data_IF_893827022499
#
_entry.id   IF_893827022499
#
_cell.length_a   1.000
_cell.length_b   1.000
_cell.length_c   1.000
_cell.angle_alpha   90.00
_cell.angle_beta   90.00
_cell.angle_gamma   90.00
#
_symmetry.space_group_name_H-M   'P 1'
#
loop_
_entity.id
_entity.type
_entity.pdbx_description
1 polymer ?
#
# COMPACT_ATOMS: atom_id res chain seq x y z
N UNK A 1 16.93 -57.76 -42.51
CA UNK A 1 17.14 -56.17 -42.36
C UNK A 1 15.92 -55.64 -43.07
N UNK A 2 14.97 -55.01 -42.44
CA UNK A 2 14.01 -54.67 -43.14
C UNK A 2 13.56 -53.06 -42.75
N UNK A 3 14.04 -52.34 -43.76
CA UNK A 3 13.73 -50.98 -42.83
C UNK A 3 12.57 -50.13 -43.13
N UNK A 4 11.96 -49.78 -41.90
CA UNK A 4 10.81 -48.82 -41.59
C UNK A 4 10.83 -47.68 -42.36
N UNK A 5 10.28 -47.70 -43.46
CA UNK A 5 9.68 -45.91 -43.97
C UNK A 5 8.48 -45.54 -43.31
N UNK A 6 8.69 -44.25 -42.48
CA UNK A 6 7.95 -43.47 -41.82
C UNK A 6 7.53 -42.23 -42.76
N UNK A 7 6.60 -42.62 -43.13
CA UNK A 7 5.72 -41.59 -44.27
C UNK A 7 5.18 -40.63 -43.01
N UNK A 8 5.78 -39.42 -43.37
CA UNK A 8 5.02 -37.60 -42.61
C UNK A 8 4.04 -37.13 -43.52
N UNK A 9 2.55 -37.45 -42.95
CA UNK A 9 1.40 -37.04 -43.28
C UNK A 9 1.55 -35.62 -43.45
N UNK A 10 0.86 -35.18 -45.15
CA UNK A 10 1.36 -33.93 -45.83
C UNK A 10 0.49 -32.77 -45.36
N UNK A 11 -0.57 -33.07 -43.96
CA UNK A 11 -0.57 -31.99 -43.00
C UNK A 11 0.07 -31.61 -42.29
N UNK A 12 1.44 -31.99 -41.72
CA UNK A 12 2.65 -31.77 -40.87
C UNK A 12 3.30 -30.58 -41.84
N UNK A 13 3.89 -31.11 -43.11
CA UNK A 13 3.94 -30.50 -44.18
C UNK A 13 3.66 -28.88 -44.48
N UNK A 14 2.66 -28.67 -44.30
CA UNK A 14 1.86 -27.57 -44.24
C UNK A 14 2.25 -26.23 -43.50
N UNK A 15 2.02 -26.96 -42.03
CA UNK A 15 2.21 -26.52 -41.11
C UNK A 15 3.49 -25.57 -40.76
N UNK A 16 4.57 -26.13 -41.47
CA UNK A 16 5.87 -26.26 -41.32
C UNK A 16 6.63 -24.53 -42.49
N UNK A 17 5.61 -24.52 -43.70
CA UNK A 17 5.73 -23.70 -44.37
C UNK A 17 5.40 -22.40 -43.85
N UNK A 18 4.41 -22.55 -43.84
CA UNK A 18 3.28 -20.93 -42.84
C UNK A 18 3.98 -20.65 -41.56
N UNK A 19 5.42 -21.31 -41.36
CA UNK A 19 5.61 -20.38 -39.94
C UNK A 19 6.90 -19.98 -40.84
N UNK A 20 7.58 -19.98 -42.00
CA UNK A 20 8.32 -19.46 -42.45
C UNK A 20 8.48 -17.85 -43.15
N UNK A 21 6.96 -18.08 -43.73
CA UNK A 21 6.41 -17.10 -44.53
C UNK A 21 6.21 -15.27 -43.58
N UNK A 22 6.93 -15.56 -42.31
CA UNK A 22 6.21 -14.17 -41.77
C UNK A 22 6.99 -14.12 -40.46
N UNK A 23 8.52 -13.23 -40.59
CA UNK A 23 9.38 -13.00 -39.69
C UNK A 23 8.25 -11.89 -38.75
N UNK A 24 7.25 -11.00 -38.95
CA UNK A 24 7.35 -10.18 -38.04
C UNK A 24 6.28 -10.98 -36.82
N UNK A 25 5.85 -12.00 -36.88
CA UNK A 25 5.38 -12.98 -35.60
C UNK A 25 6.42 -13.94 -34.45
N UNK A 26 7.77 -13.67 -35.39
CA UNK A 26 9.00 -14.23 -34.48
C UNK A 26 9.56 -13.46 -33.58
N UNK A 27 9.47 -12.10 -34.19
CA UNK A 27 9.89 -11.00 -33.78
C UNK A 27 9.28 -10.52 -32.10
N UNK A 28 8.17 -10.32 -32.56
CA UNK A 28 6.82 -9.75 -31.14
C UNK A 28 6.98 -11.38 -30.16
N UNK A 29 7.21 -12.16 -30.30
CA UNK A 29 7.82 -13.60 -29.58
C UNK A 29 8.92 -13.86 -28.84
N UNK A 30 9.92 -13.54 -29.59
CA UNK A 30 10.85 -13.62 -28.91
C UNK A 30 11.36 -12.18 -28.05
N UNK A 31 11.02 -11.54 -28.49
CA UNK A 31 10.78 -10.11 -27.73
C UNK A 31 10.05 -10.15 -26.39
N UNK A 32 8.85 -10.56 -26.20
CA UNK A 32 7.84 -11.22 -25.17
C UNK A 32 8.73 -11.88 -24.53
N UNK A 33 9.13 -13.13 -24.80
CA UNK A 33 9.49 -13.99 -24.19
C UNK A 33 11.55 -13.30 -23.30
N UNK A 34 12.40 -12.41 -24.00
CA UNK A 34 13.34 -11.55 -23.16
C UNK A 34 12.98 -10.73 -22.13
N UNK A 35 11.79 -10.18 -22.05
CA UNK A 35 11.09 -9.45 -21.41
C UNK A 35 10.85 -9.66 -20.11
N UNK A 36 10.01 -11.21 -19.71
CA UNK A 36 9.67 -11.95 -18.46
C UNK A 36 10.99 -12.52 -18.16
N UNK A 37 12.62 -12.45 -18.74
CA UNK A 37 13.84 -12.82 -17.80
C UNK A 37 14.31 -11.63 -17.44
N UNK A 38 14.21 -10.33 -17.83
CA UNK A 38 14.58 -8.56 -17.25
C UNK A 38 14.74 -8.77 -15.56
N UNK A 39 15.91 -9.18 -14.77
CA UNK A 39 16.32 -9.10 -13.91
C UNK A 39 16.24 -7.09 -12.99
N UNK A 40 15.19 -7.41 -12.15
CA UNK A 40 14.81 -5.48 -11.76
C UNK A 40 15.53 -6.14 -10.10
N UNK A 41 16.47 -4.74 -9.73
CA UNK A 41 16.84 -4.41 -8.43
C UNK A 41 15.65 -3.89 -7.78
N UNK A 42 15.62 -4.83 -6.67
CA UNK A 42 14.73 -4.19 -5.86
C UNK A 42 15.59 -2.52 -4.86
N UNK A 43 15.07 -1.86 -4.05
CA UNK A 43 15.48 -0.84 -3.31
C UNK A 43 16.32 -1.31 -1.71
N UNK A 44 15.98 -2.94 -1.88
CA UNK A 44 16.64 -3.52 -0.58
C UNK A 44 17.91 -4.10 -1.42
N UNK A 45 18.33 -4.00 -2.32
CA UNK A 45 18.97 -4.62 -2.94
C UNK A 45 18.87 -6.20 -3.59
N UNK A 46 17.66 -6.70 -3.40
CA UNK A 46 17.50 -7.83 -3.70
C UNK A 46 16.92 -7.99 -5.51
N UNK A 47 17.49 -8.77 -5.97
CA UNK A 47 17.26 -9.28 -7.19
C UNK A 47 16.21 -10.01 -8.03
N UNK A 48 15.34 -9.30 -8.53
CA UNK A 48 14.51 -10.48 -8.79
C UNK A 48 13.70 -9.80 -10.52
N UNK A 49 12.96 -10.98 -11.23
CA UNK A 49 12.51 -10.89 -12.43
C UNK A 49 11.54 -9.77 -12.21
N UNK A 50 11.62 -9.01 -13.82
CA UNK A 50 10.53 -7.89 -13.53
C UNK A 50 9.06 -8.75 -14.03
N UNK A 51 8.14 -8.21 -13.54
CA UNK A 51 6.74 -8.70 -13.58
C UNK A 51 6.18 -7.42 -14.17
N UNK A 52 5.83 -7.64 -15.62
CA UNK A 52 4.66 -7.01 -16.12
C UNK A 52 3.35 -7.06 -15.24
N UNK A 53 2.85 -7.95 -14.82
CA UNK A 53 1.40 -8.19 -14.33
C UNK A 53 1.36 -7.11 -12.91
N UNK A 54 2.38 -7.04 -12.24
CA UNK A 54 2.69 -5.98 -10.88
C UNK A 54 2.45 -4.83 -11.38
N UNK A 55 3.13 -4.37 -12.61
CA UNK A 55 3.30 -2.79 -12.74
C UNK A 55 2.10 -2.49 -13.47
N UNK A 56 1.10 -3.63 -14.41
CA UNK A 56 0.01 -3.29 -15.16
C UNK A 56 -0.68 -2.93 -13.50
N UNK A 57 -1.16 -3.98 -12.75
CA UNK A 57 -1.94 -3.85 -11.54
C UNK A 57 -1.45 -3.02 -10.97
N UNK A 58 -0.21 -2.52 -10.58
CA UNK A 58 -0.57 -0.78 -9.79
C UNK A 58 -0.89 0.28 -10.37
N UNK A 59 -0.41 0.60 -11.97
CA UNK A 59 -1.45 1.46 -12.86
C UNK A 59 -2.72 1.40 -12.62
N UNK A 60 -3.74 0.20 -12.75
CA UNK A 60 -5.13 0.07 -12.81
C UNK A 60 -5.33 1.19 -11.96
N UNK A 61 -5.13 -0.04 -10.55
CA UNK A 61 -5.08 0.49 -9.51
C UNK A 61 -5.29 1.55 -8.93
N UNK A 62 -4.49 2.77 -9.53
CA UNK A 62 -4.25 3.97 -9.65
C UNK A 62 -5.46 4.66 -10.51
N UNK A 63 -6.26 4.02 -10.85
CA UNK A 63 -7.51 4.22 -11.91
C UNK A 63 -7.08 5.11 -13.47
N UNK A 64 -5.95 4.73 -13.26
CA UNK A 64 -5.44 5.22 -14.78
C UNK A 64 -6.50 4.11 -15.88
N UNK A 65 -7.02 4.75 -16.70
CA UNK A 65 -7.51 4.27 -17.75
C UNK A 65 -6.51 3.23 -18.84
N UNK A 66 -6.83 2.26 -19.25
CA UNK A 66 -6.86 1.02 -19.91
C UNK A 66 -5.41 1.63 -21.60
N UNK A 67 -5.93 2.92 -22.05
CA UNK A 67 -5.01 2.85 -22.71
C UNK A 67 -4.00 3.71 -22.31
N UNK A 68 -3.98 4.33 -21.03
CA UNK A 68 -3.08 4.86 -20.20
C UNK A 68 -1.96 4.30 -19.54
N UNK A 69 -2.50 3.04 -19.55
CA UNK A 69 -1.78 1.71 -18.66
C UNK A 69 -0.87 1.54 -20.02
N UNK A 70 -1.56 0.96 -21.25
CA UNK A 70 -1.01 0.68 -22.20
C UNK A 70 0.18 1.25 -22.59
N UNK A 71 0.15 2.58 -22.55
CA UNK A 71 1.31 3.22 -23.01
C UNK A 71 2.24 3.69 -22.08
N UNK A 72 1.62 3.55 -20.79
CA UNK A 72 2.78 3.28 -19.65
C UNK A 72 3.68 2.40 -19.93
N UNK A 73 3.17 1.19 -20.06
CA UNK A 73 3.49 0.27 -20.32
C UNK A 73 4.29 -0.74 -21.17
N UNK A 74 4.32 0.29 -22.61
CA UNK A 74 4.89 -0.12 -23.69
C UNK A 74 6.26 0.96 -23.82
N UNK A 75 6.13 2.32 -22.61
CA UNK A 75 7.22 3.34 -22.63
C UNK A 75 8.32 2.08 -21.89
N UNK A 76 7.72 1.41 -20.52
CA UNK A 76 8.69 1.13 -19.87
C UNK A 76 9.09 -0.33 -20.48
N UNK A 77 8.52 -0.98 -20.74
CA UNK A 77 9.00 -1.81 -22.24
C UNK A 77 10.09 -1.82 -22.71
N UNK A 78 10.05 -0.57 -23.57
CA UNK A 78 11.18 0.01 -24.35
C UNK A 78 12.30 0.51 -23.77
N UNK A 79 12.35 0.60 -22.57
CA UNK A 79 12.99 0.95 -21.69
C UNK A 79 14.03 0.40 -20.87
N UNK A 80 13.25 -1.04 -20.63
CA UNK A 80 13.84 -1.88 -19.91
C UNK A 80 15.16 -2.20 -20.21
N UNK A 81 16.43 -2.79 -19.23
CA UNK A 81 17.67 -3.44 -19.45
C UNK A 81 18.29 -4.17 -17.83
N UNK A 82 18.49 -4.94 -18.27
CA UNK A 82 19.23 -5.87 -16.90
C UNK A 82 19.61 -5.29 -15.89
N UNK A 83 19.31 -5.47 -14.78
CA UNK A 83 19.78 -4.93 -13.44
C UNK A 83 18.95 -3.21 -13.29
N UNK A 84 18.10 -2.49 -14.19
CA UNK A 84 17.30 -1.51 -14.10
C UNK A 84 16.55 -1.21 -12.63
N UNK A 85 16.44 -0.41 -12.11
CA UNK A 85 16.13 -0.34 -10.45
C UNK A 85 14.98 -0.06 -10.72
N UNK A 86 13.93 -0.88 -9.71
CA UNK A 86 12.35 -0.91 -9.45
C UNK A 86 12.06 0.58 -9.14
N UNK A 87 13.05 1.72 -8.75
CA UNK A 87 12.73 2.74 -8.36
C UNK A 87 12.53 3.62 -9.60
N UNK A 88 13.97 3.37 -10.72
CA UNK A 88 13.79 4.16 -12.03
C UNK A 88 12.67 3.81 -12.60
N UNK A 89 11.83 2.35 -12.78
CA UNK A 89 10.43 2.13 -13.58
C UNK A 89 9.29 2.83 -12.56
N UNK A 90 9.23 2.49 -11.20
CA UNK A 90 8.42 3.75 -10.62
C UNK A 90 8.47 5.49 -11.01
N UNK A 91 9.62 5.72 -10.96
CA UNK A 91 9.64 7.20 -11.52
C UNK A 91 9.24 7.22 -13.01
N UNK A 92 9.23 6.36 -14.12
CA UNK A 92 8.90 6.98 -15.39
C UNK A 92 7.47 6.94 -15.13
N UNK A 93 6.79 5.64 -15.00
CA UNK A 93 5.83 5.82 -14.99
C UNK A 93 4.85 6.90 -13.98
N UNK A 94 5.52 6.87 -13.09
CA UNK A 94 4.61 8.23 -12.07
C UNK A 94 4.92 9.54 -12.70
N UNK A 95 5.77 9.64 -13.83
CA UNK A 95 6.56 10.84 -14.33
C UNK A 95 5.07 11.05 -15.43
N UNK A 96 5.17 9.73 -16.72
CA UNK A 96 3.52 9.47 -17.58
C UNK A 96 2.62 9.87 -16.55
N UNK A 97 1.84 9.30 -15.66
CA UNK A 97 0.87 9.58 -14.59
C UNK A 97 0.67 10.63 -14.58
N UNK A 98 1.50 11.24 -13.86
CA UNK A 98 1.83 13.08 -13.72
C UNK A 98 1.00 13.67 -14.90
N UNK A 99 1.76 13.41 -16.15
CA UNK A 99 1.29 14.37 -17.36
C UNK A 99 0.00 14.04 -17.91
N UNK A 100 -0.53 12.90 -17.48
CA UNK A 100 -2.22 12.26 -17.80
C UNK A 100 -2.67 13.31 -17.02
N UNK A 101 -2.90 12.63 -15.71
CA UNK A 101 -3.91 12.97 -14.20
C UNK A 101 -3.05 12.95 -13.08
N UNK A 102 -3.32 14.30 -12.25
CA UNK A 102 -2.08 14.29 -10.93
C UNK A 102 -2.89 13.05 -9.89
N UNK A 103 -3.93 13.24 -9.82
CA UNK A 103 -4.92 12.24 -9.17
C UNK A 103 -4.25 10.63 -9.06
N UNK A 104 -4.43 10.41 -10.33
CA UNK A 104 -3.72 9.26 -10.65
C UNK A 104 -2.38 9.14 -10.41
N UNK A 105 -1.88 10.02 -10.56
CA UNK A 105 0.19 9.89 -10.19
C UNK A 105 -0.03 10.06 -8.63
N UNK A 106 -0.91 10.29 -7.54
CA UNK A 106 -1.03 10.87 -6.32
C UNK A 106 -1.47 9.20 -5.78
N UNK A 107 -2.44 8.76 -6.68
CA UNK A 107 -3.25 7.08 -5.89
C UNK A 107 -1.32 6.06 -6.19
N UNK A 108 -0.76 6.27 -7.65
CA UNK A 108 0.04 5.29 -7.65
C UNK A 108 0.96 5.21 -6.61
N UNK A 109 1.52 6.58 -5.91
CA UNK A 109 2.66 7.15 -5.29
C UNK A 109 2.40 6.69 -3.48
N UNK A 110 0.66 6.44 -3.51
CA UNK A 110 0.35 6.29 -2.26
C UNK A 110 1.30 5.03 -1.11
N UNK A 111 1.56 4.26 -1.47
CA UNK A 111 2.76 3.09 -0.52
C UNK A 111 4.01 3.92 0.05
N UNK A 112 4.43 5.10 -0.87
CA UNK A 112 5.39 5.87 -0.47
C UNK A 112 4.66 6.98 0.23
N UNK A 113 3.57 7.44 -0.03
CA UNK A 113 3.31 8.46 1.01
C UNK A 113 2.86 7.93 2.28
N UNK A 114 2.46 6.73 2.44
CA UNK A 114 2.77 6.39 4.32
C UNK A 114 3.81 6.42 4.51
N UNK A 115 4.90 6.33 3.83
CA UNK A 115 6.12 6.09 4.48
C UNK A 115 6.57 7.18 4.55
N UNK A 116 6.00 8.53 4.33
CA UNK A 116 6.41 10.22 4.51
C UNK A 116 5.61 10.47 5.11
N UNK A 117 5.02 9.84 6.46
CA UNK A 117 4.16 9.68 7.84
C UNK A 117 5.03 10.04 8.74
N UNK A 118 6.36 9.44 8.64
CA UNK A 118 7.35 9.55 9.57
C UNK A 118 8.45 11.10 9.59
N UNK A 119 9.22 11.13 10.55
CA UNK A 119 10.09 10.82 10.70
C UNK A 119 9.66 9.30 11.98
N UNK A 120 8.73 9.88 12.72
CA UNK A 120 8.19 9.05 14.14
C UNK A 120 7.25 8.29 13.33
N UNK A 121 6.71 7.44 14.66
CA UNK A 121 5.66 6.30 14.46
C UNK A 121 4.14 7.47 14.52
N UNK A 122 4.23 8.25 15.26
CA UNK A 122 2.94 9.12 15.74
C UNK A 122 2.00 9.81 14.62
N UNK A 123 2.51 10.26 13.69
CA UNK A 123 1.70 10.68 12.41
C UNK A 123 0.96 9.34 11.88
N UNK A 124 1.39 8.27 11.86
CA UNK A 124 0.79 6.92 11.43
C UNK A 124 -0.17 6.40 12.42
N UNK A 125 0.19 6.81 13.98
CA UNK A 125 -0.89 6.52 14.69
C UNK A 125 -2.47 7.21 14.21
N UNK A 126 -2.11 7.75 14.43
CA UNK A 126 -2.95 9.33 13.81
C UNK A 126 -3.90 8.93 13.02
N UNK A 127 -2.86 8.38 11.63
CA UNK A 127 -3.74 8.29 10.38
C UNK A 127 -4.46 6.70 10.70
N UNK A 128 -4.06 5.98 11.20
CA UNK A 128 -4.73 4.16 11.78
C UNK A 128 -6.05 4.59 12.76
N UNK A 129 -6.10 5.47 13.70
CA UNK A 129 -7.18 6.29 14.43
C UNK A 129 -8.22 6.85 13.86
N UNK A 130 -7.87 7.84 12.81
CA UNK A 130 -8.59 8.43 11.91
C UNK A 130 -9.54 7.26 10.92
N UNK A 131 -8.58 6.04 10.31
CA UNK A 131 -9.20 5.27 9.62
C UNK A 131 -10.30 4.08 10.36
N UNK A 132 -9.56 3.89 11.36
CA UNK A 132 -10.71 3.28 12.40
C UNK A 132 -12.21 4.49 12.78
N UNK A 133 -11.87 5.52 13.28
CA UNK A 133 -13.28 6.19 13.53
C UNK A 133 -14.03 5.92 11.96
N UNK A 134 -13.82 6.42 10.82
CA UNK A 134 -13.93 5.92 9.30
C UNK A 134 -15.28 4.82 9.89
N UNK A 135 -14.00 3.87 9.82
CA UNK A 135 -15.09 2.59 10.58
C UNK A 135 -16.28 2.22 11.65
N UNK A 136 -16.48 3.22 11.74
CA UNK A 136 -17.62 3.22 13.05
C UNK A 136 -16.94 3.00 14.45
N UNK A 137 -15.53 3.20 14.42
CA UNK A 137 -15.05 2.99 15.98
C UNK A 137 -15.03 4.51 16.71
N UNK A 138 -15.04 4.65 18.14
CA UNK A 138 -14.21 5.75 18.56
C UNK A 138 -12.95 5.59 19.18
N UNK A 139 -11.94 6.70 19.32
CA UNK A 139 -10.11 6.06 18.75
C UNK A 139 -10.08 7.22 20.43
N UNK A 140 -9.01 6.65 20.44
CA UNK A 140 -7.91 7.56 21.64
C UNK A 140 -6.36 7.01 20.81
N UNK A 141 -5.78 8.14 21.21
CA UNK A 141 -4.11 7.71 20.91
C UNK A 141 -3.26 8.11 21.55
N UNK A 142 -2.32 6.83 22.30
CA UNK A 142 -1.17 6.92 22.99
C UNK A 142 -1.83 7.42 24.42
N UNK A 143 -2.52 6.27 24.75
CA UNK A 143 -3.39 5.89 25.81
C UNK A 143 -2.54 4.98 27.21
N UNK A 144 -2.44 5.54 27.90
CA UNK A 144 -1.62 4.34 28.97
C UNK A 144 -2.33 3.76 29.68
N UNK A 145 -2.48 2.10 29.38
CA UNK A 145 -3.68 0.81 29.86
C UNK A 145 -2.55 0.34 31.03
N UNK A 146 -3.68 0.25 32.12
CA UNK A 146 -2.75 -0.38 33.26
C UNK A 146 -2.91 -2.25 33.00
N UNK A 147 -1.72 -2.65 33.25
CA UNK A 147 -1.85 -4.03 32.78
C UNK A 147 -1.69 -4.81 34.46
N UNK A 148 -1.74 -6.56 34.31
CA UNK A 148 -1.78 -7.05 35.48
C UNK A 148 -0.50 -6.72 36.36
N UNK A 149 0.87 -6.62 35.46
CA UNK A 149 2.19 -6.36 36.28
C UNK A 149 2.83 -5.08 35.74
N UNK A 150 2.31 -4.46 34.88
CA UNK A 150 3.14 -2.95 34.29
C UNK A 150 1.94 -2.14 33.70
N UNK A 151 1.96 -1.09 33.48
CA UNK A 151 1.65 0.13 32.29
C UNK A 151 2.13 -0.19 30.81
N UNK A 152 1.30 -0.15 29.98
CA UNK A 152 1.50 -0.53 28.83
C UNK A 152 1.20 0.99 28.12
N UNK A 153 2.10 1.55 27.15
CA UNK A 153 1.44 3.00 26.49
C UNK A 153 0.05 2.05 24.67
N UNK A 154 -0.69 2.00 24.60
CA UNK A 154 -1.21 1.85 23.33
C UNK A 154 -1.78 2.76 22.46
N UNK A 155 -0.99 2.36 21.47
CA UNK A 155 -0.44 3.80 20.45
C UNK A 155 -2.20 3.64 19.72
N UNK A 156 -3.41 2.98 19.73
CA UNK A 156 -4.79 3.32 19.36
C UNK A 156 -5.39 2.56 20.24
N UNK A 157 -6.22 2.95 21.35
CA UNK A 157 -7.27 2.57 21.85
C UNK A 157 -8.69 2.95 21.00
N UNK A 158 -9.40 1.72 20.52
CA UNK A 158 -10.17 2.15 19.97
C UNK A 158 -11.81 0.92 20.53
N UNK A 159 -13.09 1.81 20.26
CA UNK A 159 -13.86 1.14 21.18
C UNK A 159 -15.04 1.01 20.05
N UNK A 160 -15.76 0.08 20.12
CA UNK A 160 -17.27 -0.03 19.14
C UNK A 160 -18.12 -1.07 19.68
N UNK A 161 -19.15 -0.77 19.92
CA UNK A 161 -20.60 -2.02 20.12
C UNK A 161 -20.33 -2.27 21.44
N UNK A 162 -19.90 -1.47 22.73
CA UNK A 162 -19.57 -1.16 23.94
C UNK A 162 -18.07 -2.21 24.35
N UNK A 163 -17.19 -2.61 23.54
CA UNK A 163 -16.11 -3.52 23.19
C UNK A 163 -15.15 -2.43 22.50
N UNK A 164 -13.65 -3.03 23.65
CA UNK A 164 -12.59 -2.15 23.16
C UNK A 164 -11.59 -2.67 22.62
N UNK A 165 -10.55 -2.37 21.74
CA UNK A 165 -9.24 -3.24 21.09
C UNK A 165 -8.38 -2.29 21.29
N UNK A 166 -7.03 -2.94 21.76
CA UNK A 166 -6.06 -2.23 21.72
C UNK A 166 -5.27 -2.59 19.80
N UNK A 167 -4.71 -1.55 19.44
CA UNK A 167 -3.57 -1.55 18.45
C UNK A 167 -2.75 -0.92 18.77
N UNK A 168 -1.86 -1.94 17.93
CA UNK A 168 -0.36 -1.35 17.73
C UNK A 168 0.27 -0.82 16.30
N UNK A 169 0.67 0.25 16.40
CA UNK A 169 1.06 0.65 14.92
C UNK A 169 2.39 0.25 14.48
N UNK A 170 3.19 -0.45 14.05
CA UNK A 170 4.62 -0.66 13.59
C UNK A 170 4.96 0.22 12.27
N UNK A 171 5.68 1.17 13.03
CA UNK A 171 5.81 1.91 11.53
C UNK A 171 7.09 1.50 11.08
N UNK A 172 7.38 1.75 9.71
CA UNK A 172 9.23 1.54 9.19
C UNK A 172 9.22 2.78 8.17
N UNK A 173 10.04 3.40 8.46
CA UNK A 173 10.65 4.47 7.34
C UNK A 173 10.98 3.72 6.36
N UNK A 174 11.83 2.74 6.23
CA UNK A 174 12.56 2.08 4.99
C UNK A 174 11.51 1.01 4.13
N UNK A 175 11.37 1.41 3.31
CA UNK A 175 10.50 0.67 2.47
C UNK A 175 11.21 -1.32 2.44
N UNK A 176 10.59 -1.73 2.18
CA UNK A 176 11.04 -3.03 2.47
C UNK A 176 11.20 -3.93 3.59
N UNK A 177 11.38 -3.32 4.51
CA UNK A 177 11.48 -3.98 5.97
C UNK A 177 10.41 -4.33 6.13
N UNK A 178 10.11 -5.67 6.31
CA UNK A 178 9.03 -6.77 6.83
C UNK A 178 9.07 -6.46 8.51
N UNK A 179 7.85 -6.62 8.83
CA UNK A 179 7.47 -7.09 10.13
C UNK A 179 7.39 -8.25 10.62
N UNK A 180 8.50 -8.69 11.42
CA UNK A 180 8.83 -10.32 11.54
C UNK A 180 8.22 -11.02 12.81
N UNK A 181 7.90 -12.06 12.98
CA UNK A 181 7.14 -12.69 14.11
C UNK A 181 7.37 -12.17 15.37
N UNK A 182 8.79 -11.42 15.91
CA UNK A 182 9.13 -11.12 17.19
C UNK A 182 8.23 -9.92 17.60
N UNK A 183 7.87 -9.10 16.16
CA UNK A 183 6.74 -8.10 16.72
C UNK A 183 5.14 -8.50 17.38
N UNK A 184 4.27 -9.46 16.54
CA UNK A 184 3.20 -9.78 17.02
C UNK A 184 3.57 -10.64 18.03
N UNK A 185 4.48 -11.35 18.34
CA UNK A 185 4.76 -12.27 19.83
C UNK A 185 5.29 -10.91 21.32
N UNK A 186 5.86 -10.21 21.16
CA UNK A 186 6.14 -9.26 21.94
C UNK A 186 4.84 -8.33 22.70
N UNK A 187 3.64 -7.85 21.40
CA UNK A 187 2.59 -7.09 21.38
C UNK A 187 1.37 -8.33 21.86
N UNK A 188 1.46 -9.39 21.95
CA UNK A 188 0.29 -10.30 22.00
C UNK A 188 0.60 -10.14 23.72
N UNK A 189 1.98 -10.51 24.42
CA UNK A 189 2.23 -10.76 25.59
C UNK A 189 1.92 -9.49 26.60
N UNK A 190 2.06 -8.31 25.84
CA UNK A 190 1.50 -6.91 26.42
C UNK A 190 0.29 -6.53 26.23
N UNK A 191 -0.51 -7.24 25.29
CA UNK A 191 -2.14 -7.58 25.69
C UNK A 191 -2.34 -8.23 26.49
N UNK A 192 -1.93 -9.85 26.29
CA UNK A 192 -2.57 -10.43 27.47
C UNK A 192 -2.22 -10.29 29.49
N UNK A 193 -1.29 -8.95 29.42
CA UNK A 193 -0.99 -8.45 30.54
C UNK A 193 -2.56 -7.57 31.12
N UNK A 194 -2.51 -6.56 30.03
CA UNK A 194 -4.05 -6.00 29.76
C UNK A 194 -4.84 -6.81 30.12
N UNK A 195 -5.35 -7.39 28.75
CA UNK A 195 -6.26 -7.79 29.32
C UNK A 195 -6.85 -8.75 30.67
N UNK A 196 -5.76 -9.36 31.33
CA UNK A 196 -5.78 -9.89 32.62
C UNK A 196 -6.22 -8.81 34.03
N UNK A 197 -5.35 -7.55 33.30
CA UNK A 197 -6.05 -6.42 34.50
C UNK A 197 -7.43 -5.88 33.96
N UNK A 198 -7.67 -5.58 32.56
CA UNK A 198 -9.01 -5.53 32.40
C UNK A 198 -10.20 -6.45 32.61
N UNK A 199 -10.33 -7.20 32.67
CA UNK A 199 -11.02 -8.41 33.52
C UNK A 199 -11.50 -8.26 35.03
N UNK A 200 -10.41 -8.01 35.48
CA UNK A 200 -10.62 -7.66 37.10
C UNK A 200 -11.44 -6.65 37.07
N UNK A 201 -10.91 -5.57 36.61
CA UNK A 201 -11.34 -3.79 36.69
C UNK A 201 -12.96 -3.10 36.43
N UNK A 202 -13.11 -4.53 35.27
CA UNK A 202 -14.60 -4.49 34.35
C UNK A 202 -14.91 -5.07 33.97
N UNK A 203 -15.80 -6.31 35.23
CA UNK A 203 -16.21 -7.40 35.10
C UNK A 203 -17.75 -7.47 34.56
N UNK A 204 -18.41 -6.54 34.11
CA UNK A 204 -19.75 -6.39 33.69
C UNK A 204 -20.04 -5.28 32.33
N UNK A 205 -18.86 -4.58 32.09
CA UNK A 205 -19.23 -3.31 31.44
C UNK A 205 -19.14 -3.50 30.18
N UNK A 206 -17.58 -3.83 30.17
CA UNK A 206 -16.51 -3.74 28.50
C UNK A 206 -15.85 -5.00 28.20
N UNK A 207 -15.79 -5.43 26.83
CA UNK A 207 -14.97 -6.38 26.85
C UNK A 207 -13.72 -6.00 26.32
N UNK A 208 -12.64 -6.45 26.17
CA UNK A 208 -11.47 -5.99 25.81
C UNK A 208 -10.60 -7.04 24.86
N UNK A 209 -11.10 -7.17 23.35
CA UNK A 209 -11.04 -7.86 22.06
C UNK A 209 -9.90 -7.87 21.70
N UNK A 210 -9.25 -9.04 21.27
CA UNK A 210 -7.71 -9.38 20.82
C UNK A 210 -7.68 -8.08 20.10
N UNK A 211 -6.10 -7.80 20.54
CA UNK A 211 -5.26 -6.38 19.96
C UNK A 211 -5.29 -6.29 18.33
N UNK A 212 -4.91 -5.27 17.50
CA UNK A 212 -4.37 -5.78 16.66
C UNK A 212 -2.86 -5.02 16.23
N UNK A 213 -2.67 -5.92 15.43
CA UNK A 213 -0.75 -5.33 14.88
C UNK A 213 -1.09 -4.43 13.46
N UNK A 214 -0.76 -3.42 13.38
CA UNK A 214 -1.21 -2.68 11.93
C UNK A 214 0.49 -1.87 11.68
N UNK A 215 0.58 -2.11 10.02
CA UNK A 215 1.99 -1.61 10.03
C UNK A 215 2.28 -1.62 8.35
N UNK A 216 2.74 -0.18 7.64
CA UNK A 216 2.95 0.56 6.26
C UNK A 216 3.33 -0.83 5.72
N UNK A 217 4.41 -1.63 6.07
CA UNK A 217 5.11 -2.47 5.05
C UNK A 217 4.16 -3.83 4.76
N UNK A 218 4.71 -4.99 5.53
CA UNK A 218 4.01 -6.76 5.25
C UNK A 218 4.81 -7.29 6.21
N UNK A 219 4.08 -8.49 6.32
CA UNK A 219 4.24 -9.28 7.99
C UNK A 219 4.80 -10.02 6.61
N UNK A 220 5.88 -11.25 7.90
CA UNK A 220 6.58 -12.40 7.47
C UNK A 220 5.61 -13.61 7.39
N UNK A 221 5.70 -14.59 6.49
CA UNK A 221 4.89 -15.65 6.82
C UNK A 221 4.65 -16.10 8.33
N UNK A 222 5.91 -16.00 9.10
CA UNK A 222 5.81 -16.17 10.41
C UNK A 222 4.85 -15.97 11.65
N UNK A 223 4.91 -14.23 10.77
CA UNK A 223 4.20 -13.48 11.78
C UNK A 223 2.67 -13.40 11.66
N UNK A 224 2.27 -13.67 10.28
CA UNK A 224 1.01 -14.29 9.70
C UNK A 224 0.06 -15.77 10.83
N UNK A 225 1.35 -16.14 10.21
CA UNK A 225 1.06 -17.41 10.81
C UNK A 225 0.55 -17.18 12.76
N UNK A 226 1.72 -16.24 13.09
CA UNK A 226 1.41 -16.51 14.56
C UNK A 226 0.41 -15.89 14.94
N UNK A 227 0.05 -14.58 14.49
CA UNK A 227 -0.70 -13.75 14.46
C UNK A 227 -2.55 -14.27 14.75
N UNK A 228 -2.30 -15.04 13.70
CA UNK A 228 -3.55 -16.01 13.40
C UNK A 228 -3.59 -16.95 14.36
N UNK A 229 -3.01 -17.63 15.10
CA UNK A 229 -2.92 -18.42 15.85
C UNK A 229 -2.97 -17.83 17.38
N UNK A 230 -2.53 -17.03 17.52
CA UNK A 230 -2.69 -16.36 18.68
C UNK A 230 -4.15 -15.41 18.81
N UNK A 231 -5.02 -15.34 17.71
CA UNK A 231 -6.39 -14.65 17.63
C UNK A 231 -6.10 -13.01 17.23
N UNK A 232 -5.01 -12.77 17.02
CA UNK A 232 -4.50 -10.97 16.83
C UNK A 232 -4.92 -10.82 15.21
N UNK A 233 -5.65 -9.68 15.17
CA UNK A 233 -5.77 -8.96 13.82
C UNK A 233 -4.92 -8.47 13.10
N UNK A 234 -4.39 -8.93 11.93
CA UNK A 234 -2.72 -8.46 11.66
C UNK A 234 -2.98 -7.50 10.18
N UNK A 235 -2.98 -6.61 10.03
CA UNK A 235 -3.26 -4.88 9.34
C UNK A 235 -1.88 -4.85 8.49
N UNK A 236 -1.61 -4.80 7.69
CA UNK A 236 -0.39 -4.08 6.51
C UNK A 236 -0.79 -3.53 4.88
N UNK A 237 0.11 -3.37 4.67
CA UNK A 237 -0.16 -2.90 3.27
C UNK A 237 -0.80 -3.76 2.34
N UNK A 238 -0.65 -4.93 2.14
CA UNK A 238 -1.11 -6.01 1.31
C UNK A 238 -1.88 -7.53 2.30
N UNK A 239 -2.22 -7.20 3.61
CA UNK A 239 -2.69 -7.92 4.22
C UNK A 239 -3.77 -7.43 5.31
N UNK A 240 -4.53 -8.31 5.23
CA UNK A 240 -5.56 -9.21 4.78
C UNK A 240 -5.67 -8.85 3.33
N UNK A 241 -5.93 -10.18 2.76
CA UNK A 241 -6.34 -9.79 1.42
C UNK A 241 -7.76 -9.43 0.85
N UNK A 242 -7.97 -8.65 0.20
CA UNK A 242 -9.43 -7.63 -0.04
C UNK A 242 -9.41 -6.95 1.14
N UNK A 243 -8.83 -6.99 2.32
CA UNK A 243 -9.31 -5.87 3.45
C UNK A 243 -7.92 -5.43 3.95
N UNK A 244 -6.87 -4.98 3.26
CA UNK A 244 -5.53 -4.92 3.72
C UNK A 244 -5.39 -3.26 3.91
N UNK A 245 -5.03 -2.59 4.23
CA UNK A 245 -4.51 -1.11 4.36
C UNK A 245 -4.76 -0.63 3.55
N UNK A 246 -4.23 -0.76 2.37
CA UNK A 246 -4.48 -0.26 0.48
C UNK A 246 -5.73 -0.10 0.54
N UNK A 247 -5.91 -1.76 0.56
CA UNK A 247 -7.83 -1.88 0.42
C UNK A 247 -8.42 -0.70 0.79
N UNK A 248 -8.54 -0.55 2.32
CA UNK A 248 -9.44 0.25 2.75
C UNK A 248 -9.10 1.54 2.69
N UNK A 249 -7.91 2.51 2.97
CA UNK A 249 -7.78 3.86 2.35
C UNK A 249 -8.79 3.70 1.31
N UNK A 250 -8.62 3.00 0.01
CA UNK A 250 -9.35 3.12 -1.41
C UNK A 250 -10.56 3.34 -1.50
N UNK A 251 -10.96 2.03 -0.06
CA UNK A 251 -12.65 2.33 -0.23
C UNK A 251 -13.21 3.44 0.58
N UNK A 252 -12.61 3.62 1.39
CA UNK A 252 -13.00 4.91 2.22
C UNK A 252 -12.46 6.07 1.97
N UNK A 253 -11.66 6.13 0.75
CA UNK A 253 -11.40 8.03 -0.23
C UNK A 253 -10.30 8.50 1.40
N UNK A 254 -9.85 7.60 2.09
CA UNK A 254 -9.03 8.71 3.34
C UNK A 254 -7.54 8.49 3.17
N UNK A 255 -7.11 8.99 1.82
CA UNK A 255 -5.82 9.40 1.71
C UNK A 255 -5.11 10.45 2.50
N UNK A 256 -3.48 9.92 2.64
CA UNK A 256 -2.74 10.42 3.60
C UNK A 256 -2.02 12.23 2.75
N UNK A 257 -2.64 13.21 3.72
CA UNK A 257 -1.57 14.72 3.28
C UNK A 257 -0.59 14.48 2.05
N UNK A 258 0.61 13.28 2.53
CA UNK A 258 1.42 13.21 1.89
C UNK A 258 1.55 12.37 0.97
N UNK A 259 0.34 12.37 0.21
CA UNK A 259 -0.09 11.86 -1.57
C UNK A 259 -0.05 12.84 -2.10
N UNK A 260 -0.35 14.03 -1.54
CA UNK A 260 -0.52 15.16 -2.44
C UNK A 260 0.76 15.52 -3.39
N UNK A 261 0.78 15.55 -5.01
CA UNK A 261 1.58 15.90 -6.01
C UNK A 261 2.34 17.03 -5.58
N UNK A 262 1.12 18.13 -5.04
CA UNK A 262 1.54 19.72 -5.39
C UNK A 262 2.07 20.14 -3.77
N UNK A 263 1.94 19.21 -2.61
CA UNK A 263 2.61 19.70 -1.53
C UNK A 263 4.09 19.19 -1.72
N UNK A 264 5.03 20.52 -1.31
CA UNK A 264 6.75 19.79 -0.61
C UNK A 264 7.16 19.18 0.33
N UNK A 265 8.17 18.88 0.77
CA UNK A 265 8.26 17.65 1.67
C UNK A 265 7.81 18.64 3.16
N UNK A 266 8.40 19.95 2.75
CA UNK A 266 8.39 21.16 4.47
C UNK A 266 6.95 21.03 4.77
N UNK A 267 6.28 21.29 3.40
CA UNK A 267 4.49 21.81 3.95
C UNK A 267 3.53 20.36 4.04
N UNK A 268 4.01 18.92 4.20
CA UNK A 268 3.55 17.89 4.00
C UNK A 268 4.25 17.98 5.62
N UNK A 269 5.28 18.18 5.94
CA UNK A 269 5.46 17.78 7.49
C UNK A 269 5.13 18.96 8.46
N UNK A 270 4.80 20.21 8.49
CA UNK A 270 4.42 21.42 8.85
C UNK A 270 2.74 20.78 8.85
N UNK A 271 2.27 20.08 8.15
CA UNK A 271 0.78 19.32 8.27
C UNK A 271 0.59 18.28 9.59
N UNK A 272 1.51 17.22 9.08
CA UNK A 272 1.42 16.32 10.09
C UNK A 272 1.77 16.26 11.36
N UNK A 273 2.87 17.95 11.95
CA UNK A 273 2.83 18.14 13.23
C UNK A 273 1.75 18.82 13.82
N UNK A 274 1.08 19.43 12.85
CA UNK A 274 -0.61 20.30 13.43
C UNK A 274 -1.61 18.66 13.35
N UNK A 275 -1.35 17.97 13.23
CA UNK A 275 -1.84 16.60 13.55
C UNK A 275 -3.08 16.21 12.09
N UNK A 276 -2.52 17.12 11.05
CA UNK A 276 -3.28 17.00 9.87
C UNK A 276 -2.36 15.99 9.09
N UNK A 277 -3.50 14.62 9.21
CA UNK A 277 -2.97 13.67 8.64
C UNK A 277 -3.27 13.09 7.35
N UNK A 278 -5.16 13.40 6.76
CA UNK A 278 -5.61 13.07 6.06
C UNK A 278 -6.24 14.44 4.80
N UNK A 279 -6.16 13.89 3.74
CA UNK A 279 -6.43 14.93 2.77
C UNK A 279 -8.11 15.73 2.89
N UNK A 280 -9.04 14.79 3.78
CA UNK A 280 -10.08 14.98 4.26
C UNK A 280 -10.30 16.22 5.22
N UNK A 281 -9.14 16.17 6.01
CA UNK A 281 -9.16 17.21 6.80
C UNK A 281 -8.80 18.72 6.21
N UNK A 282 -7.86 18.50 5.57
CA UNK A 282 -7.12 19.65 4.72
C UNK A 282 -8.97 20.08 3.94
N UNK A 283 -9.54 19.36 3.35
CA UNK A 283 -10.60 19.87 2.48
C UNK A 283 -11.88 20.35 3.72
N UNK A 284 -12.34 19.61 4.68
CA UNK A 284 -12.68 20.37 5.78
C UNK A 284 -12.28 21.77 6.34
N UNK A 285 -11.41 21.98 6.28
CA UNK A 285 -10.60 23.48 6.86
C UNK A 285 -9.30 23.81 5.96
N UNK A 286 -9.42 24.38 4.89
CA UNK A 286 -8.54 25.23 3.46
C UNK A 286 -7.76 26.17 4.21
N UNK A 287 -8.04 26.67 5.74
CA UNK A 287 -7.26 27.73 6.93
C UNK A 287 -6.20 26.92 6.77
N UNK A 288 -6.03 25.94 6.82
CA UNK A 288 -4.49 25.14 7.51
C UNK A 288 -3.10 25.45 5.79
N UNK A 289 -3.88 25.61 5.10
CA UNK A 289 -3.11 25.37 3.58
C UNK A 289 -2.46 27.16 3.96
N UNK A 290 -3.17 27.98 3.99
CA UNK A 290 -3.22 29.31 4.20
C UNK A 290 -2.33 30.07 5.09
N UNK A 291 -2.08 28.73 6.32
CA UNK A 291 -1.65 29.28 7.72
C UNK A 291 0.17 28.83 7.34
N UNK A 292 0.04 28.21 6.31
CA UNK A 292 1.42 27.68 6.04
C UNK A 292 1.95 28.39 5.10
N UNK A 293 0.88 29.64 4.45
CA UNK A 293 1.43 29.99 3.63
C UNK A 293 1.44 30.02 1.96
N UNK A 294 0.45 29.48 1.68
CA UNK A 294 0.43 28.83 0.21
C UNK A 294 -0.65 29.55 0.10
N UNK A 295 -0.03 30.23 -1.32
CA UNK A 295 -1.12 31.13 -2.19
C UNK A 295 -2.58 31.10 -2.41
N UNK A 296 -3.52 31.30 -2.36
CA UNK A 296 -4.83 30.88 -2.49
C UNK A 296 -4.87 30.43 -4.09
N UNK A 297 -4.52 30.31 -5.09
CA UNK A 297 -4.02 30.03 -6.51
C UNK A 297 -3.60 28.37 -6.37
N UNK A 298 -2.57 28.32 -5.36
CA UNK A 298 -1.84 26.95 -4.93
C UNK A 298 -2.69 26.22 -4.07
N UNK A 299 -3.64 26.77 -2.99
CA UNK A 299 -4.61 26.06 -2.19
C UNK A 299 -5.57 25.80 -3.20
N UNK A 300 -6.18 26.34 -4.28
CA UNK A 300 -7.44 26.10 -4.98
C UNK A 300 -6.75 24.53 -5.86
N UNK A 301 -5.81 25.01 -6.61
CA UNK A 301 -5.11 22.93 -6.83
C UNK A 301 -4.79 22.00 -6.55
N UNK A 302 -4.09 22.44 -5.00
CA UNK A 302 -4.17 21.46 -3.64
C UNK A 302 -5.66 21.02 -3.49
N UNK A 303 -6.71 21.55 -3.38
CA UNK A 303 -7.74 21.19 -2.57
C UNK A 303 -8.48 20.34 -4.25
N UNK A 304 -8.03 20.68 -5.09
CA UNK A 304 -8.53 20.29 -6.14
C UNK A 304 -7.94 18.98 -6.79
N UNK A 305 -6.54 18.72 -6.84
CA UNK A 305 -6.20 17.42 -6.63
C UNK A 305 -7.04 16.24 -4.94
N UNK A 306 -7.05 17.13 -4.30
CA UNK A 306 -7.43 15.97 -3.09
C UNK A 306 -8.68 15.63 -3.33
N UNK A 307 -9.48 16.64 -3.53
CA UNK A 307 -11.21 16.41 -3.97
C UNK A 307 -10.91 15.17 -4.85
N UNK A 308 -10.41 15.53 -6.10
CA UNK A 308 -10.35 13.92 -7.09
C UNK A 308 -9.47 12.64 -6.33
N UNK A 309 -9.14 13.05 -5.22
CA UNK A 309 -8.73 11.26 -4.81
C UNK A 309 -9.34 11.18 -3.66
N UNK A 310 -10.11 12.23 -3.39
CA UNK A 310 -11.34 11.61 -2.11
C UNK A 310 -12.76 11.53 -2.19
N UNK A 311 -13.16 11.68 -3.65
CA UNK A 311 -14.09 11.13 -4.30
C UNK A 311 -14.06 10.08 -4.61
N UNK A 312 -15.31 9.16 -4.12
CA UNK A 312 -15.68 7.51 -4.15
C UNK A 312 -15.58 7.52 -6.11
N UNK A 313 -14.84 7.25 -6.81
CA UNK A 313 -15.00 6.45 -8.04
C UNK A 313 -16.28 5.14 -8.00
N UNK A 314 -17.49 5.38 -8.22
CA UNK A 314 -18.63 4.52 -8.31
C UNK A 314 -18.14 2.68 -8.92
N UNK A 315 -16.72 3.07 -9.47
CA UNK A 315 -16.29 1.29 -10.27
C UNK A 315 -14.96 1.25 -9.52
N UNK A 316 -14.84 1.52 -8.28
CA UNK A 316 -14.08 0.81 -7.47
C UNK A 316 -14.46 -0.10 -6.01
#
# INVERSE_FOLDING_TARGET
MRGLKVGLSPAVAHYFVLLWTRPERYATYTLGMQQEDTEVIKKSGEKVRFSRAKLEHSLLSSGADAPTVEQIMNRVRDDLYQGISTEEIYKKAFAMLLKKERHFAAKYRLKKALHELGPTGFPFEQFISELMTASGYRTQVGVVVPGACVDHEVDVLAQKDGAFTPVECKFHREEGMPCNVKVPLYIHARFNDIQANWAARHPHESVLKPGWVVTNTRFTSDAQRYGHCAGMYLLSWNYPEGESLKARIDRLGLYPVTVSTLLNYKEKQDLLERKVVLCTQVLSDESVLQELGISPTRSQKICAEMNQLCTHDPRS
#
